data_IF_517743403187
#
_entry.id   IF_517743403187
#
_cell.length_a   1.000
_cell.length_b   1.000
_cell.length_c   1.000
_cell.angle_alpha   90.00
_cell.angle_beta   90.00
_cell.angle_gamma   90.00
#
_symmetry.space_group_name_H-M   'P 1'
#
loop_
_entity.id
_entity.type
_entity.pdbx_description
1 polymer ?
#
# COMPACT_ATOMS: atom_id res chain seq x y z
N UNK A 1 -14.63 -21.93 14.10
CA UNK A 1 -13.53 -21.40 13.67
C UNK A 1 -13.44 -20.36 13.71
N UNK A 2 -12.97 -19.70 15.13
CA UNK A 2 -13.10 -17.97 15.33
C UNK A 2 -12.90 -16.84 13.81
N UNK A 3 -13.80 -16.08 13.87
CA UNK A 3 -13.63 -14.95 13.00
C UNK A 3 -12.83 -14.46 13.04
N UNK A 4 -11.61 -13.67 11.98
CA UNK A 4 -10.87 -13.08 11.76
C UNK A 4 -11.15 -11.12 12.90
N UNK A 5 -12.48 -10.46 12.59
CA UNK A 5 -13.01 -9.38 12.70
C UNK A 5 -13.06 -9.23 14.55
N UNK A 6 -13.26 -10.65 14.87
CA UNK A 6 -13.46 -11.21 16.68
C UNK A 6 -12.29 -11.41 17.37
N UNK A 7 -10.95 -11.25 16.98
CA UNK A 7 -9.83 -11.70 17.26
C UNK A 7 -9.31 -10.59 18.09
N UNK A 8 -8.54 -10.63 19.02
CA UNK A 8 -7.76 -9.54 19.49
C UNK A 8 -6.75 -9.05 18.92
N UNK A 9 -6.46 -7.89 18.55
CA UNK A 9 -5.41 -7.28 17.54
C UNK A 9 -4.21 -7.68 17.54
N UNK A 10 -3.61 -8.27 18.77
CA UNK A 10 -2.65 -9.23 19.01
C UNK A 10 -2.44 -10.75 17.73
N UNK A 11 -3.96 -11.08 17.59
CA UNK A 11 -3.81 -12.32 17.03
C UNK A 11 -4.78 -12.07 15.61
N UNK A 12 -5.32 -10.93 15.43
CA UNK A 12 -4.50 -10.59 14.00
C UNK A 12 -3.76 -10.04 12.94
N UNK A 13 -2.41 -9.79 13.56
CA UNK A 13 -1.28 -9.13 13.22
C UNK A 13 -0.73 -10.27 12.23
N UNK A 14 -0.36 -11.63 13.12
CA UNK A 14 0.22 -12.48 12.75
C UNK A 14 -1.05 -13.26 11.71
N UNK A 15 -1.98 -13.19 11.38
CA UNK A 15 -3.11 -13.68 10.29
C UNK A 15 -2.72 -12.63 9.03
N UNK A 16 -2.55 -11.22 9.52
CA UNK A 16 -2.17 -10.41 8.18
C UNK A 16 -0.90 -10.71 7.63
N UNK A 17 -0.05 -11.01 8.69
CA UNK A 17 1.53 -11.31 7.89
C UNK A 17 1.39 -12.38 7.22
N UNK A 18 1.03 -13.47 7.49
CA UNK A 18 0.49 -14.81 6.49
C UNK A 18 -0.07 -13.90 5.07
N UNK A 19 -1.17 -13.72 5.06
CA UNK A 19 -1.79 -13.15 4.05
C UNK A 19 -0.94 -12.18 3.23
N UNK A 20 0.01 -11.19 3.89
CA UNK A 20 0.94 -10.14 2.95
C UNK A 20 1.73 -11.31 2.12
N UNK A 21 2.84 -12.13 3.09
CA UNK A 21 3.31 -13.41 2.41
C UNK A 21 2.85 -13.90 1.22
N UNK A 22 1.45 -14.24 1.81
CA UNK A 22 0.53 -15.30 0.95
C UNK A 22 0.72 -14.30 -0.97
N UNK A 23 0.51 -13.23 -0.42
CA UNK A 23 0.29 -12.10 -1.42
C UNK A 23 1.32 -11.56 -2.51
N UNK A 24 2.96 -12.61 -2.11
CA UNK A 24 3.77 -11.97 -2.98
C UNK A 24 3.88 -12.70 -4.46
N UNK A 25 3.05 -14.09 -3.72
CA UNK A 25 2.97 -14.99 -4.98
C UNK A 25 2.19 -14.64 -5.87
N UNK A 26 1.16 -13.61 -5.94
CA UNK A 26 0.57 -12.86 -7.28
C UNK A 26 1.37 -12.33 -7.74
N UNK A 27 2.73 -11.91 -7.50
CA UNK A 27 3.58 -10.97 -8.08
C UNK A 27 4.70 -11.41 -8.95
N UNK A 28 5.61 -10.95 -10.13
CA UNK A 28 6.81 -11.66 -10.51
C UNK A 28 8.16 -11.09 -9.79
N UNK A 29 7.89 -11.86 -8.38
CA UNK A 29 9.45 -11.75 -7.42
C UNK A 29 9.94 -12.51 -7.16
N UNK A 30 11.49 -12.59 -6.95
CA UNK A 30 12.81 -13.66 -6.25
C UNK A 30 11.80 -14.37 -5.57
N UNK A 31 12.12 -15.80 -5.53
CA UNK A 31 12.04 -16.90 -4.56
C UNK A 31 12.51 -16.27 -3.23
N UNK A 32 11.59 -16.16 -2.01
CA UNK A 32 13.00 -15.60 -0.74
C UNK A 32 12.59 -14.01 -0.67
N UNK A 33 11.80 -13.64 -1.29
CA UNK A 33 10.90 -12.72 -1.03
C UNK A 33 9.64 -11.97 0.50
N UNK A 34 10.33 -11.02 1.23
CA UNK A 34 9.33 -11.43 2.50
C UNK A 34 8.84 -10.28 2.62
N UNK A 35 7.69 -10.44 3.63
CA UNK A 35 7.26 -8.71 3.60
C UNK A 35 7.69 -8.65 5.26
N UNK A 36 7.43 -7.45 5.54
CA UNK A 36 7.83 -6.98 7.17
C UNK A 36 6.90 -5.57 7.44
N UNK A 37 5.91 -6.27 8.42
CA UNK A 37 4.96 -5.04 8.77
C UNK A 37 5.70 -3.82 8.98
N UNK A 38 5.11 -2.16 8.42
CA UNK A 38 5.72 -0.97 9.09
C UNK A 38 4.86 -0.19 9.62
N UNK A 39 3.41 -0.42 9.51
CA UNK A 39 2.21 0.15 9.96
C UNK A 39 1.17 -0.75 10.04
N UNK A 40 0.38 -0.09 11.12
CA UNK A 40 -1.24 -0.87 11.21
C UNK A 40 -2.10 0.77 11.42
N UNK A 41 -2.76 0.99 10.61
CA UNK A 41 -4.16 1.93 10.71
C UNK A 41 -4.83 1.37 10.04
N UNK A 42 -5.75 2.52 8.80
CA UNK A 42 -6.82 1.65 8.23
C UNK A 42 -6.70 0.66 7.28
N UNK A 43 -5.54 0.25 6.83
CA UNK A 43 -4.66 -0.33 5.95
C UNK A 43 -3.32 -0.83 6.58
N UNK A 44 -3.16 -2.33 6.12
CA UNK A 44 -1.68 -2.80 7.06
C UNK A 44 -0.72 -2.34 5.76
N UNK A 45 0.27 -2.35 5.97
CA UNK A 45 1.15 -1.68 5.26
C UNK A 45 2.60 -2.70 5.66
N UNK A 46 3.12 -2.65 4.76
CA UNK A 46 4.75 -3.50 5.01
C UNK A 46 5.66 -3.18 3.57
N UNK A 47 7.00 -3.39 3.75
CA UNK A 47 7.72 -3.55 3.34
C UNK A 47 8.31 -4.58 2.76
N UNK A 48 8.43 -5.02 1.68
CA UNK A 48 8.69 -6.12 0.99
C UNK A 48 10.12 -6.19 0.57
N UNK A 49 10.74 -7.05 1.07
CA UNK A 49 12.73 -6.98 0.69
C UNK A 49 12.59 -7.91 0.02
N UNK A 50 13.38 -8.07 -1.39
CA UNK A 50 13.92 -8.77 -2.11
C UNK A 50 14.93 -9.35 -2.10
N UNK A 51 15.55 -10.90 -2.60
CA UNK A 51 16.52 -11.28 -2.01
C UNK A 51 17.73 -10.63 -3.20
N UNK A 52 17.34 -9.96 -4.11
CA UNK A 52 18.28 -9.30 -4.84
C UNK A 52 18.36 -7.38 -4.65
N UNK A 53 17.96 -7.12 -3.60
CA UNK A 53 18.19 -6.04 -2.94
C UNK A 53 16.80 -5.22 -3.08
N UNK A 54 15.94 -5.81 -3.95
CA UNK A 54 14.78 -4.89 -4.19
C UNK A 54 13.89 -4.56 -3.31
N UNK A 55 13.24 -3.52 -3.24
CA UNK A 55 12.43 -2.67 -2.20
C UNK A 55 10.96 -3.04 -2.92
N UNK A 56 9.87 -2.87 -1.85
CA UNK A 56 8.95 -2.75 -2.60
C UNK A 56 7.34 -2.39 -0.80
N UNK A 57 6.78 -1.68 -1.36
CA UNK A 57 5.51 -1.51 -0.50
C UNK A 57 4.39 -1.94 -0.52
N UNK A 58 4.01 -2.87 0.19
CA UNK A 58 2.58 -3.96 -0.18
C UNK A 58 1.57 -3.11 0.91
N UNK A 59 0.29 -2.54 0.22
CA UNK A 59 -0.72 -2.25 0.76
C UNK A 59 -1.93 -3.67 1.07
N UNK A 60 -2.21 -4.50 2.12
CA UNK A 60 -3.93 -5.03 2.51
C UNK A 60 -4.64 -3.94 3.41
N UNK A 61 -5.32 -3.53 2.13
CA UNK A 61 -6.82 -3.08 2.80
C UNK A 61 -7.41 -3.93 3.30
N UNK A 62 -7.76 -2.77 4.62
CA UNK A 62 -9.34 -3.76 5.54
C UNK A 62 -10.53 -3.71 5.02
N UNK A 63 -10.89 -4.83 5.12
CA UNK A 63 -12.27 -5.36 4.72
C UNK A 63 -13.81 -4.11 5.56
N UNK A 64 -14.48 -4.06 4.08
CA UNK A 64 -15.01 -3.51 3.90
C UNK A 64 -14.75 -1.83 4.23
N UNK A 65 -13.58 -1.21 4.44
CA UNK A 65 -13.31 -0.53 4.59
C UNK A 65 -13.73 0.76 3.25
N UNK A 66 -12.84 0.33 2.16
CA UNK A 66 -13.25 1.07 0.61
C UNK A 66 -13.63 -0.50 -0.36
N UNK A 67 -14.08 -0.02 -1.62
CA UNK A 67 -14.72 -0.72 -2.39
C UNK A 67 -13.60 -1.07 -3.42
N UNK A 68 -13.40 -2.09 -3.79
CA UNK A 68 -12.66 -2.41 -4.78
C UNK A 68 -12.18 -0.79 -5.84
N UNK A 69 -13.70 -0.68 -6.68
CA UNK A 69 -13.90 0.62 -7.35
C UNK A 69 -13.23 1.78 -6.50
N UNK A 70 -13.49 1.95 -5.30
CA UNK A 70 -12.75 3.22 -4.48
C UNK A 70 -11.11 3.43 -4.84
N UNK A 71 -10.59 2.02 -4.39
CA UNK A 71 -9.52 1.61 -4.53
C UNK A 71 -8.84 2.06 -6.63
N UNK A 72 -9.77 1.78 -7.07
CA UNK A 72 -8.91 1.84 -8.13
C UNK A 72 -9.45 3.21 -8.72
N UNK A 73 -9.80 3.93 -8.31
CA UNK A 73 -10.59 5.54 -8.63
C UNK A 73 -9.18 6.03 -8.06
N UNK A 74 -8.91 5.68 -6.99
CA UNK A 74 -7.42 6.23 -6.19
C UNK A 74 -6.24 5.99 -7.06
N UNK A 75 -5.92 4.81 -7.23
CA UNK A 75 -4.87 4.21 -7.93
C UNK A 75 -4.83 4.66 -9.39
N UNK A 76 -6.09 4.83 -10.17
CA UNK A 76 -5.89 5.80 -11.13
C UNK A 76 -5.48 7.10 -11.37
N UNK A 77 -6.06 8.07 -10.59
CA UNK A 77 -5.56 8.92 -9.82
C UNK A 77 -4.05 9.30 -9.25
N UNK A 78 -3.51 8.66 -8.74
CA UNK A 78 -2.00 8.19 -8.43
C UNK A 78 -1.25 8.15 -9.77
N UNK A 79 -1.60 7.23 -10.63
CA UNK A 79 -0.93 7.52 -11.96
C UNK A 79 -0.96 8.35 -12.53
N UNK A 80 -1.97 9.08 -12.80
CA UNK A 80 -2.56 10.66 -13.32
C UNK A 80 -1.25 11.19 -13.37
N UNK A 81 -1.00 11.27 -11.48
CA UNK A 81 -0.57 12.76 -10.81
C UNK A 81 1.03 12.56 -11.24
N UNK A 82 1.62 10.82 -11.07
CA UNK A 82 2.49 10.92 -11.63
C UNK A 82 3.24 11.10 -13.62
N UNK A 83 1.65 10.16 -14.10
CA UNK A 83 1.99 10.55 -15.36
C UNK A 83 2.29 11.77 -16.02
N UNK A 84 1.95 12.77 -15.29
CA UNK A 84 1.49 14.00 -15.27
C UNK A 84 2.56 15.03 -14.82
N UNK A 85 3.38 14.64 -13.86
CA UNK A 85 4.62 15.73 -13.32
C UNK A 85 4.11 16.76 -12.42
N UNK A 86 3.01 16.13 -11.85
CA UNK A 86 2.32 16.85 -11.04
C UNK A 86 2.84 16.67 -9.13
N UNK A 87 3.09 15.24 -9.24
CA UNK A 87 3.19 15.06 -7.94
C UNK A 87 4.17 13.51 -8.19
N UNK A 88 5.03 13.36 -7.57
CA UNK A 88 5.45 11.58 -7.79
C UNK A 88 5.10 11.32 -6.68
N UNK A 89 4.16 9.84 -7.20
CA UNK A 89 3.42 9.13 -6.29
C UNK A 89 4.17 7.70 -6.19
N UNK A 90 4.10 6.81 -5.49
CA UNK A 90 4.16 5.58 -5.76
C UNK A 90 3.78 4.70 -7.01
N UNK A 91 4.28 4.15 -7.73
CA UNK A 91 3.99 3.31 -8.93
C UNK A 91 3.32 2.21 -8.67
N UNK A 92 2.35 1.67 -9.05
CA UNK A 92 1.70 0.65 -8.36
C UNK A 92 1.94 -0.76 -9.53
N UNK A 93 2.41 -1.75 -9.03
CA UNK A 93 3.06 -2.91 -9.97
C UNK A 93 1.89 -3.85 -10.14
N UNK A 94 1.94 -4.30 -11.35
CA UNK A 94 0.79 -5.52 -11.93
C UNK A 94 1.29 -6.58 -11.28
N UNK A 95 0.10 -7.61 -10.94
CA UNK A 95 0.62 -8.90 -10.78
C UNK A 95 0.70 -9.93 -11.82
N UNK A 96 0.92 -10.93 -11.89
CA UNK A 96 1.11 -12.02 -12.85
C UNK A 96 -0.06 -12.01 -14.09
N UNK A 97 -1.41 -11.82 -13.65
CA UNK A 97 -2.57 -11.99 -14.02
C UNK A 97 -2.64 -10.14 -15.18
N UNK A 98 -1.99 -9.25 -14.92
CA UNK A 98 -1.96 -7.81 -15.71
C UNK A 98 -2.74 -7.28 -14.65
N UNK A 99 -3.49 -7.04 -13.56
CA UNK A 99 -4.25 -6.36 -12.83
C UNK A 99 -3.37 -5.50 -12.00
N UNK A 100 -3.97 -4.85 -11.44
CA UNK A 100 -3.38 -4.08 -10.51
C UNK A 100 -3.53 -4.28 -8.64
N UNK A 101 -4.96 -4.40 -8.97
CA UNK A 101 -5.39 -4.89 -7.63
C UNK A 101 -5.42 -6.42 -7.31
N UNK A 102 -4.60 -7.00 -6.46
CA UNK A 102 -5.18 -8.38 -6.00
C UNK A 102 -5.94 -8.66 -5.02
N UNK A 103 -6.70 -10.07 -5.18
CA UNK A 103 -7.67 -10.61 -4.34
C UNK A 103 -6.88 -11.59 -3.72
N UNK A 104 -6.66 -12.04 -2.20
CA UNK A 104 -5.93 -12.45 -1.58
C UNK A 104 -6.94 -13.29 -0.34
N UNK A 105 -6.87 -14.61 -0.40
CA UNK A 105 -8.24 -15.08 0.24
C UNK A 105 -7.13 -15.63 1.23
N UNK A 106 -7.30 -15.78 2.43
CA UNK A 106 -7.47 -16.46 3.70
C UNK A 106 -8.19 -17.10 4.31
N UNK A 107 -7.71 -18.33 4.97
CA UNK A 107 -8.96 -19.67 5.20
C UNK A 107 -9.75 -18.93 6.69
N UNK A 108 -8.75 -17.62 7.36
CA UNK A 108 -9.74 -17.13 8.48
C UNK A 108 -10.00 -15.99 8.29
N UNK A 109 -10.12 -15.78 7.15
CA UNK A 109 -10.89 -14.42 6.69
C UNK A 109 -12.00 -14.56 5.64
N UNK A 110 -13.35 -14.17 6.30
CA UNK A 110 -14.52 -14.53 5.30
C UNK A 110 -14.45 -13.68 4.05
N UNK A 111 -13.93 -13.31 3.91
CA UNK A 111 -13.43 -12.84 2.45
C UNK A 111 -12.20 -12.37 1.99
N UNK A 112 -12.12 -12.50 0.86
CA UNK A 112 -10.41 -12.16 0.25
C UNK A 112 -10.21 -10.65 0.57
N UNK A 113 -8.89 -10.25 0.77
CA UNK A 113 -8.28 -8.87 1.09
C UNK A 113 -7.92 -8.24 -0.40
N UNK A 114 -8.25 -7.05 -0.56
CA UNK A 114 -7.52 -6.21 -1.78
C UNK A 114 -6.55 -6.41 -1.13
N UNK A 115 -5.40 -6.26 -2.16
CA UNK A 115 -3.66 -5.54 -1.58
C UNK A 115 -3.27 -5.44 -3.03
N UNK A 116 -2.49 -4.50 -3.17
CA UNK A 116 -1.44 -3.35 -3.67
C UNK A 116 -0.12 -3.86 -3.55
N UNK A 117 0.37 -3.54 -4.70
CA UNK A 117 2.03 -3.82 -4.84
C UNK A 117 2.85 -2.29 -5.42
N UNK A 118 3.16 -1.77 -4.33
CA UNK A 118 3.88 -0.54 -5.29
C UNK A 118 5.12 -0.25 -5.45
N UNK A 119 6.06 0.17 -6.31
CA UNK A 119 7.39 0.44 -5.78
C UNK A 119 8.06 1.51 -4.26
N UNK A 120 9.36 1.22 -4.10
CA UNK A 120 9.71 1.53 -3.02
C UNK A 120 9.94 3.14 -3.11
N UNK A 121 9.56 3.86 -2.90
CA UNK A 121 9.97 5.53 -2.44
C UNK A 121 10.51 5.56 -1.05
N UNK A 122 11.88 5.82 -2.08
CA UNK A 122 13.20 6.53 -0.71
C UNK A 122 12.53 7.63 0.04
N UNK A 123 12.87 7.85 1.30
CA UNK A 123 12.65 8.69 2.42
C UNK A 123 12.84 8.56 3.81
N UNK A 124 12.59 9.66 4.88
CA UNK A 124 12.80 9.64 6.38
C UNK A 124 11.98 10.05 7.09
N UNK A 125 11.06 9.46 7.88
CA UNK A 125 10.09 10.52 8.84
C UNK A 125 11.15 11.46 9.26
N UNK A 126 10.31 13.02 9.74
CA UNK A 126 11.18 13.77 10.20
C UNK A 126 11.24 13.40 12.06
N UNK A 127 12.37 13.77 12.58
CA UNK A 127 12.83 14.01 13.91
C UNK A 127 11.94 14.34 15.02
N UNK A 128 11.74 13.85 15.91
CA UNK A 128 10.77 14.87 17.20
C UNK A 128 11.71 15.75 17.20
N UNK A 129 11.28 17.45 17.22
CA UNK A 129 12.33 18.27 17.68
C UNK A 129 13.35 19.20 16.31
N UNK A 130 12.64 18.21 15.24
CA UNK A 130 13.33 18.96 13.65
C UNK A 130 12.32 20.09 13.32
N UNK A 131 12.71 21.29 12.63
CA UNK A 131 12.35 22.42 12.44
C UNK A 131 11.19 21.81 10.95
N UNK A 132 10.35 21.78 10.98
CA UNK A 132 9.32 21.22 9.83
C UNK A 132 8.84 22.42 8.95
N UNK A 133 9.78 23.66 8.90
CA UNK A 133 8.77 24.78 8.17
C UNK A 133 9.47 24.26 6.91
N UNK A 134 10.43 23.93 6.17
CA UNK A 134 10.48 23.58 4.77
C UNK A 134 9.65 22.73 4.49
N UNK A 135 9.71 21.76 5.21
CA UNK A 135 8.83 20.15 4.89
C UNK A 135 7.01 20.77 4.74
N UNK A 136 6.96 21.46 5.80
CA UNK A 136 5.23 22.23 5.46
C UNK A 136 5.15 22.71 4.54
N UNK A 137 6.17 23.76 3.80
CA UNK A 137 6.06 24.64 2.81
C UNK A 137 5.48 23.80 1.63
N UNK A 138 6.66 22.50 1.32
CA UNK A 138 6.96 21.54 0.36
C UNK A 138 5.69 20.99 0.04
N UNK A 139 4.71 20.21 1.12
CA UNK A 139 4.09 20.08 1.42
C UNK A 139 2.45 20.75 1.02
N UNK A 140 2.57 21.82 1.42
CA UNK A 140 0.95 22.97 1.14
C UNK A 140 1.50 23.15 -0.67
N UNK A 141 2.49 22.92 -1.46
CA UNK A 141 2.74 22.98 -2.66
C UNK A 141 2.51 22.05 -3.26
N UNK A 142 2.51 21.23 -3.07
CA UNK A 142 2.36 19.62 -3.23
C UNK A 142 0.67 19.44 -3.22
N UNK A 143 0.44 19.84 -1.93
CA UNK A 143 -1.55 19.49 -1.78
C UNK A 143 -2.16 21.05 -3.13
N UNK A 144 -1.55 21.69 -2.69
CA UNK A 144 -2.25 23.08 -3.87
C UNK A 144 -2.35 22.51 -5.32
N UNK A 145 -0.95 21.94 -6.10
CA UNK A 145 -1.22 21.44 -7.27
C UNK A 145 -2.21 19.83 -7.55
N UNK A 146 -2.49 19.48 -6.22
CA UNK A 146 -2.82 18.13 -6.63
C UNK A 146 -4.78 18.56 -6.95
N UNK A 147 -4.93 19.60 -5.36
CA UNK A 147 -6.23 20.11 -5.87
C UNK A 147 -6.63 20.98 -7.17
N UNK A 148 -5.29 21.52 -7.85
CA UNK A 148 -5.48 22.29 -8.90
C UNK A 148 -5.39 20.73 -10.28
N UNK A 149 -4.96 20.13 -10.21
CA UNK A 149 -5.03 18.74 -10.88
C UNK A 149 -7.06 18.21 -10.54
N UNK A 150 -7.02 17.29 -9.23
CA UNK A 150 -8.86 17.42 -9.38
C UNK A 150 -9.16 18.03 -10.01
N UNK A 151 -9.49 18.94 -9.93
CA UNK A 151 -10.82 19.72 -10.78
C UNK A 151 -10.75 19.72 -12.19
N UNK A 152 -9.82 19.07 -12.77
CA UNK A 152 -9.65 18.63 -14.03
C UNK A 152 -9.77 17.46 -14.60
N UNK A 153 -9.52 16.71 -13.59
CA UNK A 153 -9.50 15.08 -13.92
C UNK A 153 -10.83 14.66 -13.42
#
# INVERSE_FOLDING_TARGET
>A
MTDFDSLPHEEQLPLLLELANAALGAYDLPAGTVAKMLNLSENATYRVDAPDGRRFALRVHRDGYHSRQAIASELAWEIDLRRTGVVTTPNPIKGRDGEIIQDIAHPRMKRPRHVVLFDWETGAEPGIGEDLSGPFEVLGEITARMHIHARQW
#
